data_IF_351027945525
#
_entry.id   IF_351027945525
#
_cell.length_a   1.000
_cell.length_b   1.000
_cell.length_c   1.000
_cell.angle_alpha   90.00
_cell.angle_beta   90.00
_cell.angle_gamma   90.00
#
_symmetry.space_group_name_H-M   'P 1'
#
loop_
_entity.id
_entity.type
_entity.pdbx_description
1 polymer ?
#
# COMPACT_ATOMS: atom_id res chain seq x y z
N UNK A 1 -44.13 -29.10 -40.99
CA UNK A 1 -44.31 -28.48 -40.24
C UNK A 1 -43.33 -28.69 -38.89
N UNK A 2 -42.21 -27.72 -38.66
CA UNK A 2 -40.94 -28.24 -37.76
C UNK A 2 -41.43 -28.32 -36.33
N UNK A 3 -40.80 -28.88 -35.81
CA UNK A 3 -40.97 -29.97 -34.08
C UNK A 3 -40.95 -28.54 -33.01
N UNK A 4 -40.35 -27.22 -33.62
CA UNK A 4 -40.56 -25.73 -33.11
C UNK A 4 -42.11 -25.22 -33.07
N UNK A 5 -42.85 -25.83 -33.98
CA UNK A 5 -44.07 -25.55 -33.60
C UNK A 5 -45.20 -25.78 -33.01
N UNK A 6 -44.84 -27.51 -32.65
CA UNK A 6 -45.94 -28.73 -31.58
C UNK A 6 -45.10 -27.91 -30.00
N UNK A 7 -43.90 -27.46 -29.66
CA UNK A 7 -44.03 -26.97 -28.36
C UNK A 7 -44.64 -25.45 -27.85
N UNK A 8 -45.23 -24.47 -28.88
CA UNK A 8 -45.94 -23.31 -28.96
C UNK A 8 -47.45 -23.79 -28.18
N UNK A 9 -47.60 -25.24 -28.22
CA UNK A 9 -49.30 -25.47 -28.18
C UNK A 9 -49.71 -26.28 -26.93
N UNK A 10 -48.23 -26.78 -25.88
CA UNK A 10 -48.10 -27.01 -24.45
C UNK A 10 -47.94 -26.17 -23.47
N UNK A 11 -48.17 -24.31 -24.40
CA UNK A 11 -48.15 -23.27 -23.53
C UNK A 11 -49.74 -23.07 -22.84
N UNK A 12 -49.53 -23.15 -21.29
CA UNK A 12 -50.56 -22.90 -20.65
C UNK A 12 -51.11 -21.18 -20.65
N UNK A 13 -52.18 -21.09 -20.96
CA UNK A 13 -52.26 -19.75 -21.43
C UNK A 13 -52.01 -18.99 -19.79
N UNK A 14 -51.26 -17.57 -19.95
CA UNK A 14 -51.37 -16.85 -18.87
C UNK A 14 -52.57 -16.58 -18.27
N UNK A 15 -52.54 -16.37 -16.64
CA UNK A 15 -54.02 -15.87 -16.32
C UNK A 15 -54.61 -15.18 -16.87
N UNK A 16 -54.02 -13.99 -17.43
CA UNK A 16 -55.20 -12.65 -17.91
C UNK A 16 -56.14 -13.48 -19.21
N UNK A 17 -55.68 -14.68 -19.86
CA UNK A 17 -56.44 -15.10 -20.94
C UNK A 17 -57.62 -16.03 -20.15
N UNK A 18 -57.71 -16.63 -19.19
CA UNK A 18 -58.40 -17.05 -18.50
C UNK A 18 -59.38 -16.18 -17.80
N UNK A 19 -59.31 -14.97 -17.81
CA UNK A 19 -60.18 -14.15 -17.33
C UNK A 19 -61.23 -14.47 -18.25
N UNK A 20 -62.88 -14.08 -17.71
CA UNK A 20 -64.36 -13.25 -18.47
C UNK A 20 -63.90 -12.28 -19.22
N UNK A 21 -64.27 -12.19 -20.64
CA UNK A 21 -64.23 -11.42 -21.42
C UNK A 21 -64.74 -9.79 -20.88
N UNK A 22 -65.69 -9.54 -20.09
CA UNK A 22 -66.48 -8.74 -19.15
C UNK A 22 -65.17 -8.09 -18.16
N UNK A 23 -64.70 -8.86 -17.96
CA UNK A 23 -63.48 -8.42 -16.90
C UNK A 23 -62.09 -7.86 -17.27
N UNK A 24 -61.87 -8.47 -18.31
CA UNK A 24 -60.66 -7.89 -19.34
C UNK A 24 -60.94 -6.77 -20.14
N UNK A 25 -62.18 -6.86 -20.21
CA UNK A 25 -63.04 -5.07 -20.85
C UNK A 25 -62.26 -4.26 -20.16
N UNK A 26 -63.12 -4.36 -18.48
CA UNK A 26 -63.33 -3.34 -17.60
C UNK A 26 -61.72 -3.10 -16.93
N UNK A 27 -60.66 -4.01 -16.58
CA UNK A 27 -59.23 -3.82 -16.46
C UNK A 27 -58.78 -2.67 -17.81
N UNK A 28 -59.12 -3.09 -19.24
CA UNK A 28 -58.76 -2.43 -20.09
C UNK A 28 -58.75 -0.54 -20.18
N UNK A 29 -60.33 -0.35 -19.80
CA UNK A 29 -61.04 0.85 -19.53
C UNK A 29 -60.47 1.36 -18.17
N UNK A 30 -60.23 0.56 -16.97
CA UNK A 30 -59.35 1.06 -16.22
C UNK A 30 -58.32 1.82 -16.29
N UNK A 31 -57.53 0.54 -16.90
CA UNK A 31 -56.32 1.29 -17.49
C UNK A 31 -55.95 2.51 -18.53
N UNK A 32 -56.86 2.62 -18.80
CA UNK A 32 -56.96 3.61 -19.87
C UNK A 32 -57.49 5.06 -19.12
N UNK A 33 -58.18 4.81 -18.45
CA UNK A 33 -58.79 6.08 -17.07
C UNK A 33 -57.35 6.21 -16.28
N UNK A 34 -56.75 5.57 -15.67
CA UNK A 34 -55.80 6.12 -15.08
C UNK A 34 -54.60 6.25 -16.02
N UNK A 35 -54.30 6.08 -16.97
CA UNK A 35 -53.32 6.11 -17.16
C UNK A 35 -51.91 7.24 -17.38
N UNK A 36 -52.96 8.58 -17.77
CA UNK A 36 -51.92 9.48 -17.18
C UNK A 36 -51.45 9.58 -15.60
N UNK A 37 -52.06 9.01 -14.58
CA UNK A 37 -51.79 9.26 -13.76
C UNK A 37 -50.55 8.00 -13.19
N UNK A 38 -50.79 6.94 -13.67
CA UNK A 38 -49.75 5.70 -13.75
C UNK A 38 -48.19 6.21 -14.51
N UNK A 39 -48.68 7.15 -15.81
CA UNK A 39 -47.28 7.39 -16.54
C UNK A 39 -46.74 8.65 -15.75
N UNK A 40 -47.37 9.27 -14.81
CA UNK A 40 -46.47 10.50 -13.87
C UNK A 40 -45.83 9.80 -12.85
N UNK A 41 -46.43 8.60 -12.20
CA UNK A 41 -46.10 7.92 -11.02
C UNK A 41 -44.47 6.78 -11.80
N UNK A 42 -44.68 6.22 -13.23
CA UNK A 42 -43.61 5.26 -13.58
C UNK A 42 -42.55 6.26 -13.72
N UNK A 43 -43.09 8.11 -14.22
CA UNK A 43 -41.89 8.71 -14.74
C UNK A 43 -41.04 9.00 -13.37
N UNK A 44 -41.74 9.59 -12.62
CA UNK A 44 -41.27 10.02 -11.42
C UNK A 44 -40.25 8.53 -10.82
N UNK A 45 -40.81 7.47 -10.79
CA UNK A 45 -40.02 6.51 -10.29
C UNK A 45 -38.88 6.19 -10.97
N UNK A 46 -38.78 6.40 -12.52
CA UNK A 46 -37.65 6.22 -13.52
C UNK A 46 -36.79 7.56 -12.91
N UNK A 47 -37.04 8.71 -12.86
CA UNK A 47 -36.51 9.45 -12.20
C UNK A 47 -35.87 9.35 -10.78
N UNK A 48 -36.40 8.85 -10.06
CA UNK A 48 -35.48 8.51 -8.60
C UNK A 48 -35.06 7.27 -9.03
N UNK A 49 -35.39 6.69 -9.89
CA UNK A 49 -33.97 5.65 -10.23
C UNK A 49 -32.67 5.94 -10.81
N UNK A 50 -33.03 6.76 -11.52
CA UNK A 50 -31.37 7.69 -12.32
C UNK A 50 -30.78 8.26 -11.39
N UNK A 51 -31.63 9.00 -10.52
CA UNK A 51 -30.78 9.66 -9.13
C UNK A 51 -29.95 9.32 -8.57
N UNK A 52 -31.01 7.93 -8.09
CA UNK A 52 -30.57 6.80 -7.07
C UNK A 52 -29.11 6.19 -7.82
N UNK A 53 -29.61 5.44 -8.82
CA UNK A 53 -27.92 4.96 -9.71
C UNK A 53 -27.04 6.04 -9.77
N UNK A 54 -27.10 7.59 -9.98
CA UNK A 54 -26.48 8.40 -9.98
C UNK A 54 -25.31 8.72 -9.17
N UNK A 55 -26.28 8.48 -7.85
CA UNK A 55 -26.05 8.67 -6.39
C UNK A 55 -24.97 7.73 -6.23
N UNK A 56 -24.98 6.47 -6.49
CA UNK A 56 -24.43 5.22 -6.34
C UNK A 56 -23.43 5.31 -6.88
N UNK A 57 -23.60 5.44 -8.19
CA UNK A 57 -22.03 5.57 -9.49
C UNK A 57 -20.95 6.67 -8.84
N UNK A 58 -21.62 7.79 -8.55
CA UNK A 58 -20.48 8.81 -7.61
C UNK A 58 -19.97 8.02 -6.57
N UNK A 59 -20.46 7.22 -5.34
CA UNK A 59 -20.11 6.55 -3.87
C UNK A 59 -19.22 5.90 -4.46
N UNK A 60 -19.25 5.05 -5.59
CA UNK A 60 -18.65 3.81 -6.45
C UNK A 60 -17.11 4.55 -6.73
N UNK A 61 -17.26 5.63 -7.51
CA UNK A 61 -16.19 6.41 -7.74
C UNK A 61 -14.86 7.02 -6.71
N UNK A 62 -16.10 7.54 -5.50
CA UNK A 62 -15.12 8.27 -4.54
C UNK A 62 -14.24 7.14 -3.31
N UNK A 63 -15.11 5.82 -3.35
CA UNK A 63 -14.16 4.60 -2.61
C UNK A 63 -13.08 4.17 -3.61
N UNK A 64 -13.55 4.26 -4.68
CA UNK A 64 -12.59 3.62 -5.90
C UNK A 64 -11.29 4.53 -5.47
N UNK A 65 -11.45 5.40 -5.78
CA UNK A 65 -10.57 7.06 -5.68
C UNK A 65 -9.35 7.16 -4.16
N UNK A 66 -10.43 6.63 -3.11
CA UNK A 66 -9.85 6.49 -1.95
C UNK A 66 -8.84 4.99 -1.98
N UNK A 67 -9.55 4.16 -2.58
CA UNK A 67 -8.93 2.66 -2.36
C UNK A 67 -7.50 2.83 -3.46
N UNK A 68 -7.49 3.33 -4.61
CA UNK A 68 -6.68 3.60 -4.96
C UNK A 68 -5.36 4.69 -4.40
N UNK A 69 -5.77 5.29 -3.65
CA UNK A 69 -4.67 6.32 -2.92
C UNK A 69 -4.01 5.65 -1.82
N UNK A 70 -4.90 5.13 -1.01
CA UNK A 70 -4.18 4.09 -0.32
C UNK A 70 -3.35 3.08 -0.68
N UNK A 71 -3.62 1.97 -1.83
CA UNK A 71 -2.73 1.45 -2.35
C UNK A 71 -1.58 1.98 -2.92
N UNK A 72 -1.52 3.48 -3.30
CA UNK A 72 -0.55 4.32 -3.89
C UNK A 72 0.69 4.51 -2.42
N UNK A 73 -0.40 5.14 -1.60
CA UNK A 73 0.52 5.18 -0.40
C UNK A 73 1.74 3.70 0.05
N UNK A 74 0.47 2.72 -0.11
CA UNK A 74 1.41 1.24 0.53
C UNK A 74 2.59 1.19 -0.96
N UNK A 75 2.42 1.21 -1.98
CA UNK A 75 3.31 1.41 -2.96
C UNK A 75 4.47 2.44 -3.03
N UNK A 76 4.27 3.74 -2.39
CA UNK A 76 5.22 4.51 -2.02
C UNK A 76 6.27 4.35 -0.53
N UNK A 77 5.65 3.87 -0.18
CA UNK A 77 6.08 2.97 1.33
C UNK A 77 7.30 2.17 1.10
N UNK A 78 6.80 1.02 0.41
CA UNK A 78 7.37 -0.56 -0.31
C UNK A 78 8.70 -0.10 -1.65
N UNK A 79 8.74 1.03 -1.94
CA UNK A 79 9.39 2.14 -2.87
C UNK A 79 10.24 2.30 -1.93
N UNK A 80 9.89 3.32 -1.18
CA UNK A 80 11.10 3.95 -0.33
C UNK A 80 11.71 2.81 0.60
N UNK A 81 11.64 1.65 1.35
CA UNK A 81 12.15 0.46 1.29
C UNK A 81 12.78 -0.07 1.04
N UNK A 82 12.52 -0.19 -0.41
CA UNK A 82 13.36 -0.72 -1.33
C UNK A 82 14.57 -0.13 -2.05
N UNK A 83 14.82 0.89 -2.00
CA UNK A 83 15.97 1.76 -1.88
C UNK A 83 16.83 2.06 -0.84
N UNK A 84 16.07 1.83 0.27
CA UNK A 84 16.77 1.82 1.96
C UNK A 84 17.64 0.49 2.15
N UNK A 85 18.59 0.31 2.83
CA UNK A 85 19.35 -0.63 3.79
C UNK A 85 17.60 -2.00 3.85
N UNK A 86 16.87 -1.19 4.16
CA UNK A 86 15.48 -2.61 4.49
C UNK A 86 15.43 -3.81 3.74
N UNK A 87 15.84 -3.50 2.14
CA UNK A 87 16.10 -4.23 1.52
C UNK A 87 17.30 -4.90 1.18
N UNK A 88 17.06 -6.49 1.26
CA UNK A 88 18.06 -7.17 0.88
C UNK A 88 18.18 -7.56 -0.72
N UNK A 89 19.65 -7.10 -0.97
CA UNK A 89 20.18 -6.78 -2.40
C UNK A 89 21.43 -7.28 -2.72
N UNK A 90 22.00 -7.99 -4.17
CA UNK A 90 22.98 -8.49 -4.30
C UNK A 90 23.72 -9.79 -3.82
N UNK A 91 22.58 -10.50 -2.53
CA UNK A 91 23.27 -11.72 -1.70
C UNK A 91 23.37 -12.57 -2.66
N UNK A 92 24.71 -13.14 -2.44
CA UNK A 92 24.58 -15.19 -2.85
C UNK A 92 23.75 -15.83 -2.25
N UNK A 93 23.32 -17.23 -2.29
CA UNK A 93 22.68 -18.40 -1.87
C UNK A 93 23.58 -18.03 -0.08
N UNK A 94 24.57 -18.47 -0.01
CA UNK A 94 25.07 -18.23 1.17
C UNK A 94 24.89 -17.32 2.14
N UNK A 95 25.47 -16.21 1.93
CA UNK A 95 25.05 -14.77 2.40
C UNK A 95 23.93 -14.72 3.04
N UNK A 96 22.31 -14.86 2.18
CA UNK A 96 21.49 -14.84 2.23
C UNK A 96 20.86 -16.06 3.86
N UNK A 97 21.20 -17.21 3.28
CA UNK A 97 21.30 -17.96 4.37
C UNK A 97 21.35 -17.69 5.63
N UNK A 98 22.88 -16.98 5.66
CA UNK A 98 23.20 -16.68 6.99
C UNK A 98 22.67 -15.35 7.77
N UNK A 99 22.26 -14.34 6.50
CA UNK A 99 21.14 -13.39 7.14
C UNK A 99 20.25 -13.98 7.80
N UNK A 100 19.45 -14.66 7.26
CA UNK A 100 18.39 -15.28 7.84
C UNK A 100 18.42 -16.39 9.33
N UNK A 101 19.66 -16.99 9.08
CA UNK A 101 20.17 -17.52 9.90
C UNK A 101 20.68 -16.30 11.69
N UNK A 102 20.87 -15.45 11.46
CA UNK A 102 21.06 -14.62 12.28
C UNK A 102 19.65 -13.42 13.06
N UNK A 103 18.66 -13.75 12.51
CA UNK A 103 17.72 -13.63 12.79
C UNK A 103 17.34 -14.28 13.86
N UNK A 104 16.31 -13.57 14.93
CA UNK A 104 16.10 -14.60 16.59
C UNK A 104 15.19 -15.43 16.74
N UNK A 105 13.76 -14.80 15.59
CA UNK A 105 12.61 -15.32 15.63
C UNK A 105 12.06 -16.20 14.55
N UNK A 106 11.48 -17.40 14.21
CA UNK A 106 10.79 -17.75 13.13
C UNK A 106 9.95 -17.46 12.28
N UNK A 107 9.16 -16.15 13.33
CA UNK A 107 7.77 -15.05 12.66
C UNK A 107 9.14 -13.86 12.24
N UNK A 108 9.89 -13.11 12.77
CA UNK A 108 10.62 -12.24 12.37
C UNK A 108 11.25 -12.94 10.92
N UNK A 109 11.79 -14.01 11.00
CA UNK A 109 11.93 -14.49 9.66
C UNK A 109 11.25 -14.45 8.45
N UNK A 110 10.25 -14.64 8.82
CA UNK A 110 8.95 -14.87 8.30
C UNK A 110 8.77 -13.17 7.43
N UNK A 111 8.46 -12.86 8.15
CA UNK A 111 7.93 -10.87 8.26
C UNK A 111 9.40 -10.48 7.23
N UNK A 112 10.59 -10.67 7.70
CA UNK A 112 11.76 -9.71 6.65
C UNK A 112 11.70 -10.01 5.23
N UNK A 113 11.26 -11.69 4.95
CA UNK A 113 11.22 -12.19 3.67
C UNK A 113 9.66 -11.96 2.91
N UNK A 114 8.68 -11.98 4.01
CA UNK A 114 7.82 -11.00 3.51
C UNK A 114 7.25 -9.74 2.94
N UNK A 115 8.08 -8.98 3.53
CA UNK A 115 8.34 -7.52 3.24
C UNK A 115 9.25 -7.86 2.19
N UNK A 116 10.25 -7.99 1.85
CA UNK A 116 11.37 -8.07 0.89
C UNK A 116 10.95 -8.41 -0.33
N UNK A 117 9.72 -9.38 -0.21
CA UNK A 117 8.99 -9.80 -1.54
C UNK A 117 8.13 -9.11 -2.02
N UNK A 118 7.34 -8.33 -0.75
CA UNK A 118 6.38 -7.24 -0.96
C UNK A 118 6.88 -5.53 -1.60
N UNK A 119 7.51 -5.61 -1.04
CA UNK A 119 8.85 -4.70 -1.62
C UNK A 119 8.89 -4.47 -3.04
N UNK A 120 9.24 -5.44 -3.84
CA UNK A 120 9.33 -5.68 -5.28
C UNK A 120 8.24 -5.85 -6.07
N UNK A 121 7.02 -6.92 -5.14
CA UNK A 121 5.72 -6.82 -6.25
C UNK A 121 4.73 -5.90 -5.85
N UNK A 122 5.15 -4.71 -4.90
CA UNK A 122 3.89 -3.48 -4.68
C UNK A 122 4.61 -2.35 -5.00
N UNK A 123 5.92 -2.51 -4.35
CA UNK A 123 6.54 -0.97 -4.64
C UNK A 123 7.47 -1.20 -5.82
N UNK A 124 7.61 -2.10 -6.63
CA UNK A 124 8.21 -1.88 -8.14
C UNK A 124 6.98 -2.02 -9.21
N UNK A 125 5.87 -2.94 -8.29
CA UNK A 125 4.49 -3.01 -9.37
C UNK A 125 4.65 -4.32 -10.14
N UNK A 126 5.51 -5.60 -9.88
CA UNK A 126 6.51 -6.24 -10.55
C UNK A 126 5.09 -7.06 -10.32
N UNK A 127 4.12 -7.44 -11.45
CA UNK A 127 3.25 -8.77 -10.89
C UNK A 127 3.06 -9.90 -11.11
N UNK A 128 4.09 -10.46 -11.84
CA UNK A 128 4.37 -11.27 -12.12
C UNK A 128 5.21 -12.43 -10.82
N UNK A 129 5.59 -11.73 -9.65
CA UNK A 129 5.55 -12.24 -8.24
C UNK A 129 4.22 -12.43 -7.47
N UNK A 130 4.78 -14.00 -7.51
CA UNK A 130 3.81 -15.12 -6.38
C UNK A 130 4.00 -14.50 -4.95
N UNK A 131 2.91 -13.71 -4.46
CA UNK A 131 2.96 -13.12 -3.37
C UNK A 131 1.86 -14.31 -2.43
N UNK A 132 1.37 -15.25 -2.68
CA UNK A 132 0.92 -16.66 -2.01
C UNK A 132 2.10 -16.66 -0.78
N UNK A 133 1.31 -17.06 0.55
CA UNK A 133 2.11 -17.38 1.52
C UNK A 133 1.54 -18.91 2.19
N UNK A 134 0.89 -19.64 1.58
CA UNK A 134 0.45 -20.62 2.06
C UNK A 134 0.44 -21.53 0.84
N UNK A 135 0.18 -22.95 0.50
CA UNK A 135 -0.69 -23.65 -0.83
C UNK A 135 -1.02 -24.49 -0.29
N UNK A 136 -2.30 -24.54 -0.61
CA UNK A 136 -3.08 -26.09 0.60
C UNK A 136 -3.63 -25.82 1.82
N UNK A 137 -3.33 -24.72 2.12
CA UNK A 137 -4.08 -24.64 3.68
C UNK A 137 -2.75 -24.63 4.37
N UNK A 138 -1.48 -25.12 3.75
CA UNK A 138 -0.04 -25.15 4.87
C UNK A 138 0.73 -24.05 4.36
N UNK A 139 1.10 -22.92 5.63
CA UNK A 139 1.95 -21.87 5.28
C UNK A 139 3.24 -22.14 4.73
N UNK A 140 3.81 -21.19 3.65
CA UNK A 140 4.78 -21.36 3.36
C UNK A 140 6.05 -21.41 4.49
N UNK A 141 7.03 -21.97 4.43
CA UNK A 141 8.14 -22.51 5.22
C UNK A 141 9.22 -21.43 4.89
N UNK A 142 10.22 -20.70 5.90
CA UNK A 142 11.16 -20.20 5.74
C UNK A 142 12.23 -20.49 4.68
N UNK A 143 12.73 -21.44 4.26
CA UNK A 143 13.53 -22.40 3.35
C UNK A 143 12.56 -21.85 1.87
N UNK A 144 10.98 -21.85 2.06
CA UNK A 144 10.93 -22.20 0.44
C UNK A 144 10.41 -20.50 0.56
N UNK A 145 10.09 -19.84 1.32
CA UNK A 145 10.41 -18.48 1.08
C UNK A 145 11.39 -17.60 0.49
N UNK A 146 13.06 -17.76 1.55
CA UNK A 146 14.10 -17.35 0.94
C UNK A 146 14.41 -17.75 -0.36
N UNK A 147 14.17 -19.13 -0.82
CA UNK A 147 14.91 -19.55 -2.16
C UNK A 147 13.78 -19.13 -3.15
N UNK A 148 12.30 -18.06 -2.94
CA UNK A 148 11.71 -17.32 -3.94
C UNK A 148 11.98 -15.93 -3.79
N UNK A 149 12.95 -15.45 -2.62
CA UNK A 149 13.88 -14.35 -2.48
C UNK A 149 15.15 -14.19 -2.87
N UNK A 150 15.63 -15.41 -3.43
CA UNK A 150 16.77 -15.61 -4.15
C UNK A 150 16.26 -15.69 -5.37
N UNK A 151 15.29 -16.58 -5.92
CA UNK A 151 14.90 -16.34 -7.34
C UNK A 151 14.80 -15.06 -7.64
N UNK A 152 14.26 -14.45 -6.94
CA UNK A 152 13.85 -12.65 -7.56
C UNK A 152 15.23 -12.04 -7.34
N UNK A 153 16.46 -12.04 -6.30
CA UNK A 153 17.63 -11.05 -6.59
C UNK A 153 18.38 -11.60 -8.04
N UNK A 154 18.19 -12.70 -8.30
CA UNK A 154 18.73 -13.70 -9.48
C UNK A 154 18.40 -12.72 -11.07
N UNK A 155 17.17 -12.73 -10.86
CA UNK A 155 16.34 -11.95 -11.66
C UNK A 155 16.46 -10.38 -11.78
N UNK A 156 16.68 -9.61 -10.73
CA UNK A 156 16.74 -8.84 -10.59
C UNK A 156 18.25 -7.94 -11.58
N UNK A 157 19.51 -9.01 -10.62
CA UNK A 157 20.43 -9.04 -11.28
C UNK A 157 21.22 -9.61 -12.21
N UNK A 158 20.22 -9.87 -13.23
CA UNK A 158 20.59 -10.63 -14.63
C UNK A 158 20.63 -9.42 -15.84
N UNK A 159 22.49 -9.36 -16.30
CA UNK A 159 22.75 -8.28 -17.29
C UNK A 159 21.71 -8.38 -18.21
N UNK A 160 20.85 -9.06 -18.53
CA UNK A 160 20.18 -8.68 -19.92
C UNK A 160 18.62 -7.97 -19.62
N UNK A 161 18.42 -7.25 -18.36
CA UNK A 161 17.75 -6.85 -17.77
C UNK A 161 15.99 -6.96 -18.24
N UNK A 162 15.86 -8.41 -17.81
CA UNK A 162 14.38 -8.26 -17.94
C UNK A 162 13.39 -7.50 -17.02
N UNK A 163 13.79 -7.33 -15.91
CA UNK A 163 13.33 -6.91 -15.02
C UNK A 163 13.87 -5.01 -14.91
N UNK A 164 13.08 -4.09 -15.01
CA UNK A 164 13.51 -3.42 -15.45
C UNK A 164 13.03 -2.41 -14.26
N UNK A 165 13.60 -2.07 -12.89
CA UNK A 165 13.37 -1.12 -11.54
C UNK A 165 12.83 0.28 -12.45
N UNK A 166 11.53 0.20 -11.86
CA UNK A 166 10.99 1.30 -12.36
C UNK A 166 11.28 3.23 -11.79
N UNK A 167 11.38 4.14 -12.27
CA UNK A 167 11.83 5.18 -11.70
C UNK A 167 10.78 6.20 -10.74
N UNK A 168 9.62 5.56 -10.62
CA UNK A 168 8.35 5.87 -9.88
C UNK A 168 7.43 4.67 -9.36
N UNK A 169 7.39 4.48 -7.90
CA UNK A 169 6.08 3.51 -7.37
C UNK A 169 4.83 3.43 -8.70
N UNK A 170 4.18 2.21 -9.24
CA UNK A 170 3.46 2.12 -9.50
C UNK A 170 1.82 2.76 -8.89
N UNK A 171 1.21 3.31 -9.93
CA UNK A 171 -0.44 4.00 -9.44
C UNK A 171 -1.51 2.55 -9.68
N UNK A 172 -1.93 2.04 -8.92
CA UNK A 172 -2.93 1.25 -9.15
C UNK A 172 -4.37 2.05 -9.59
N UNK A 173 -4.03 2.86 -10.81
CA UNK A 173 -5.82 2.87 -10.96
C UNK A 173 -6.69 1.81 -11.47
N UNK A 174 -7.76 2.06 -11.28
CA UNK A 174 -8.92 1.28 -11.53
C UNK A 174 -9.19 1.99 -13.49
N UNK A 175 -8.12 1.36 -14.35
CA UNK A 175 -8.02 1.36 -15.47
C UNK A 175 -8.98 0.16 -16.26
N UNK A 176 -9.32 0.48 -16.96
CA UNK A 176 -10.25 -0.17 -17.95
C UNK A 176 -9.70 -1.52 -18.82
N UNK A 177 -9.52 -2.29 -18.25
CA UNK A 177 -8.49 -3.83 -19.06
C UNK A 177 -8.46 -3.19 -21.03
N UNK A 178 -7.19 -2.72 -21.31
CA UNK A 178 -7.31 -2.75 -22.90
C UNK A 178 -7.87 -3.71 -23.56
N UNK A 179 -8.56 -3.69 -24.59
CA UNK A 179 -9.19 -5.02 -25.47
C UNK A 179 -8.41 -4.25 -26.50
N UNK A 180 -8.12 -5.77 -27.80
CA UNK A 180 -7.68 -4.93 -29.13
C UNK A 180 -8.68 -4.28 -29.80
N UNK A 181 -8.65 -3.05 -30.06
CA UNK A 181 -9.54 -2.45 -30.81
C UNK A 181 -10.13 -2.99 -32.24
N UNK A 182 -10.93 -4.00 -32.19
CA UNK A 182 -11.87 -4.10 -33.34
C UNK A 182 -12.80 -3.26 -34.10
N UNK A 183 -12.17 -2.71 -35.15
CA UNK A 183 -12.91 -1.20 -35.57
C UNK A 183 -12.82 0.23 -35.20
N UNK A 184 -13.75 0.72 -35.13
CA UNK A 184 -13.38 2.18 -34.97
C UNK A 184 -14.03 2.52 -33.74
N UNK A 185 -13.14 3.50 -32.88
CA UNK A 185 -13.56 3.42 -31.08
C UNK A 185 -14.73 4.15 -31.22
N UNK A 186 -15.80 4.19 -30.12
CA UNK A 186 -17.06 4.92 -30.05
C UNK A 186 -16.78 5.99 -29.33
N UNK A 187 -17.62 6.88 -29.65
CA UNK A 187 -17.36 8.00 -28.30
C UNK A 187 -17.84 7.35 -26.83
N UNK A 188 -18.91 6.70 -26.42
CA UNK A 188 -19.16 5.78 -25.69
C UNK A 188 -17.91 5.35 -24.67
N UNK A 189 -17.09 4.91 -25.80
CA UNK A 189 -15.80 4.07 -25.04
C UNK A 189 -14.99 5.58 -24.29
N UNK A 190 -14.90 6.98 -25.50
CA UNK A 190 -13.72 7.96 -24.96
C UNK A 190 -14.62 8.03 -23.52
N UNK A 191 -16.27 8.44 -23.76
CA UNK A 191 -16.47 9.17 -22.37
C UNK A 191 -16.40 8.13 -21.34
N UNK A 192 -16.24 6.57 -21.36
CA UNK A 192 -16.18 6.00 -20.14
C UNK A 192 -14.86 5.87 -19.48
N UNK A 193 -13.77 6.00 -21.08
CA UNK A 193 -12.39 5.81 -20.68
C UNK A 193 -11.74 7.26 -19.88
N UNK A 194 -12.07 8.77 -20.37
CA UNK A 194 -12.47 9.85 -19.29
C UNK A 194 -12.90 9.76 -17.92
N UNK A 195 -14.02 8.51 -17.84
CA UNK A 195 -14.14 8.70 -16.17
C UNK A 195 -13.11 7.55 -15.62
N UNK A 196 -12.89 6.79 -15.77
CA UNK A 196 -11.71 5.64 -15.35
C UNK A 196 -10.37 5.87 -15.38
N UNK A 197 -9.98 6.91 -16.34
CA UNK A 197 -8.28 7.64 -16.14
C UNK A 197 -8.17 8.39 -15.13
N UNK A 198 -7.95 7.65 -14.19
CA UNK A 198 -8.36 8.55 -12.95
C UNK A 198 -6.98 9.32 -12.93
N UNK A 199 -6.84 10.67 -12.21
CA UNK A 199 -6.20 11.99 -12.75
C UNK A 199 -4.94 11.26 -11.22
N UNK A 200 -3.85 10.74 -12.20
CA UNK A 200 -3.40 10.25 -11.54
C UNK A 200 -2.28 11.28 -10.31
N UNK A 201 -2.14 12.58 -11.18
CA UNK A 201 -1.60 13.57 -10.61
C UNK A 201 -1.96 13.84 -9.37
N UNK A 202 -3.46 14.01 -9.20
CA UNK A 202 -4.47 14.29 -8.20
C UNK A 202 -4.45 13.22 -7.36
N UNK A 203 -4.11 12.22 -7.81
CA UNK A 203 -3.80 10.67 -6.79
C UNK A 203 -2.52 10.68 -6.66
N UNK A 204 -1.57 11.14 -6.90
CA UNK A 204 0.15 11.42 -6.11
C UNK A 204 0.01 12.64 -4.89
N UNK A 205 -0.65 13.38 -5.14
CA UNK A 205 -0.98 14.95 -4.54
C UNK A 205 -1.79 14.37 -2.88
N UNK A 206 -2.55 13.96 -3.25
CA UNK A 206 -3.39 13.57 -2.28
C UNK A 206 -3.07 12.62 -1.13
N UNK A 207 -2.38 11.68 -1.93
CA UNK A 207 -1.44 10.50 -1.25
C UNK A 207 0.14 11.18 -0.78
N UNK A 208 0.56 11.89 -1.18
CA UNK A 208 1.74 12.55 -0.35
C UNK A 208 0.82 13.48 0.89
N UNK A 209 0.06 14.16 0.69
CA UNK A 209 -0.50 14.88 1.43
C UNK A 209 -0.92 14.02 2.69
N UNK A 210 -1.41 12.67 2.56
CA UNK A 210 -1.95 11.55 3.35
C UNK A 210 -1.00 10.96 4.07
N UNK A 211 0.21 11.02 3.60
CA UNK A 211 1.17 10.19 4.22
C UNK A 211 2.26 11.10 5.07
N UNK A 212 2.07 12.58 4.46
CA UNK A 212 2.64 13.65 5.74
C UNK A 212 1.74 14.00 7.27
N UNK A 213 0.13 13.76 7.12
CA UNK A 213 -0.66 13.48 7.95
C UNK A 213 -0.72 12.16 9.14
N UNK A 214 -0.22 11.54 7.76
CA UNK A 214 -0.08 10.04 8.88
C UNK A 214 1.17 9.93 9.79
N UNK A 215 2.41 10.59 9.08
CA UNK A 215 3.38 10.73 9.97
C UNK A 215 3.58 11.69 11.49
N UNK A 216 2.86 12.73 10.93
CA UNK A 216 2.46 13.94 11.90
C UNK A 216 1.27 13.38 13.26
N UNK A 217 0.57 12.35 12.86
CA UNK A 217 -0.14 11.84 13.83
C UNK A 217 0.23 10.39 14.47
N UNK A 218 2.04 10.08 13.94
CA UNK A 218 1.97 8.88 14.18
C UNK A 218 1.68 7.36 13.66
N UNK A 219 0.86 7.24 12.87
CA UNK A 219 0.41 6.80 11.77
C UNK A 219 1.69 5.57 10.83
N UNK A 220 2.69 5.18 11.73
CA UNK A 220 3.53 4.59 10.76
C UNK A 220 4.93 5.70 11.10
N UNK A 221 5.98 5.26 10.63
CA UNK A 221 7.41 5.87 10.95
C UNK A 221 7.94 5.09 9.52
N UNK A 222 8.74 5.98 8.60
CA UNK A 222 9.45 6.22 7.54
C UNK A 222 10.31 5.61 7.88
N UNK A 223 10.90 6.43 8.90
CA UNK A 223 12.32 6.03 10.06
C UNK A 223 12.17 4.87 10.23
N UNK A 224 11.30 4.26 11.07
CA UNK A 224 11.21 2.41 11.40
C UNK A 224 11.45 1.76 10.40
N UNK A 225 10.48 2.09 8.94
CA UNK A 225 10.50 0.81 8.37
C UNK A 225 11.43 0.69 7.02
N UNK A 226 12.26 1.38 7.03
CA UNK A 226 13.48 1.79 5.97
C UNK A 226 14.81 1.68 6.86
N UNK A 227 14.68 1.44 7.89
CA UNK A 227 15.71 0.56 8.95
C UNK A 227 15.95 -1.04 8.37
N UNK A 228 17.28 -1.47 8.63
CA UNK A 228 18.08 -2.81 8.07
C UNK A 228 17.18 -3.81 9.49
N UNK A 229 17.16 -5.36 9.34
CA UNK A 229 16.00 -5.66 9.91
C UNK A 229 16.75 -6.42 10.83
N UNK A 230 18.48 -6.55 11.35
CA UNK A 230 19.42 -6.65 11.97
C UNK A 230 20.07 -4.85 12.48
N UNK A 231 20.86 -4.83 13.59
CA UNK A 231 21.62 -3.99 14.00
C UNK A 231 22.69 -3.79 13.49
N UNK A 232 23.44 -3.27 12.92
CA UNK A 232 24.90 -2.54 12.40
C UNK A 232 25.53 -3.29 13.15
N UNK A 233 26.55 -3.35 13.03
CA UNK A 233 27.70 -3.56 13.38
C UNK A 233 28.71 -2.51 14.16
N UNK A 234 29.03 -2.41 15.51
CA UNK A 234 29.67 -1.07 16.34
C UNK A 234 30.27 -0.22 15.48
N UNK A 235 31.30 -0.84 14.99
CA UNK A 235 32.76 -0.08 14.23
C UNK A 235 31.99 0.17 12.79
N UNK A 236 30.99 -0.35 12.31
CA UNK A 236 30.75 0.13 10.95
C UNK A 236 29.73 1.49 11.34
N UNK A 237 29.23 2.02 12.37
CA UNK A 237 28.72 3.08 12.60
C UNK A 237 29.24 3.85 13.31
N UNK A 238 31.08 4.18 13.51
CA UNK A 238 31.76 4.90 13.74
C UNK A 238 31.58 6.16 12.73
N UNK A 239 31.50 7.42 12.67
CA UNK A 239 30.99 8.55 12.09
C UNK A 239 29.82 8.51 11.57
N UNK A 240 28.83 7.64 11.99
CA UNK A 240 27.70 7.95 11.46
C UNK A 240 26.55 8.24 12.07
N UNK A 241 25.58 8.46 11.77
CA UNK A 241 24.35 9.55 12.32
C UNK A 241 23.26 8.40 13.04
N UNK A 242 22.89 8.61 14.19
CA UNK A 242 22.11 7.44 15.59
C UNK A 242 20.89 8.49 15.82
N UNK A 243 19.48 7.85 15.87
CA UNK A 243 18.44 8.29 16.96
C UNK A 243 18.26 7.90 17.77
N UNK A 244 18.20 8.33 19.26
CA UNK A 244 17.85 7.60 20.57
C UNK A 244 16.64 8.07 20.64
N UNK A 245 15.65 7.13 21.28
CA UNK A 245 14.90 7.54 22.14
C UNK A 245 14.68 7.54 23.73
N UNK A 246 14.77 8.81 23.95
CA UNK A 246 15.41 9.67 25.38
C UNK A 246 13.62 9.95 25.98
N UNK A 247 13.68 9.77 27.30
CA UNK A 247 12.48 9.96 27.89
C UNK A 247 12.92 11.72 28.06
N UNK A 248 11.91 12.43 28.13
CA UNK A 248 12.18 13.84 28.64
C UNK A 248 11.15 14.44 29.24
N UNK A 249 11.26 15.05 30.06
CA UNK A 249 10.20 15.76 30.92
C UNK A 249 9.62 17.16 30.33
N UNK A 250 8.70 16.92 30.37
CA UNK A 250 7.90 18.02 29.74
C UNK A 250 6.83 18.47 30.70
N UNK A 251 6.70 19.44 31.53
CA UNK A 251 6.02 19.79 32.64
C UNK A 251 5.07 19.03 33.28
N UNK A 252 6.32 17.82 33.28
CA UNK A 252 5.93 17.03 34.83
C UNK A 252 5.35 15.52 33.95
N UNK A 253 5.35 15.45 33.10
CA UNK A 253 4.73 13.68 32.26
C UNK A 253 6.62 13.96 31.46
N UNK A 254 6.69 12.62 31.16
CA UNK A 254 7.49 12.18 30.13
C UNK A 254 7.14 11.50 29.08
N UNK A 255 7.31 12.37 28.31
CA UNK A 255 7.47 12.29 26.96
C UNK A 255 8.53 11.31 26.15
N UNK A 256 8.35 10.55 25.33
CA UNK A 256 9.83 9.84 24.11
C UNK A 256 9.95 10.72 23.38
N UNK A 257 11.13 11.28 23.02
CA UNK A 257 11.82 12.25 21.95
C UNK A 257 12.58 11.56 21.26
N UNK A 258 12.91 11.20 19.93
CA UNK A 258 13.94 10.82 18.98
C UNK A 258 15.09 11.56 19.27
N UNK A 259 16.24 11.67 19.74
CA UNK A 259 17.08 13.04 19.48
C UNK A 259 18.53 11.77 18.48
N UNK A 260 19.05 12.92 17.36
CA UNK A 260 19.64 12.21 16.77
C UNK A 260 21.02 12.96 17.38
N UNK A 261 22.31 12.34 16.67
CA UNK A 261 23.87 12.13 16.85
C UNK A 261 24.69 11.10 16.12
N UNK A 262 25.21 12.08 16.42
CA UNK A 262 26.92 11.70 15.23
C UNK A 262 27.70 10.30 16.51
N UNK A 263 28.33 9.22 16.00
CA UNK A 263 28.97 8.50 16.62
C UNK A 263 30.32 8.35 16.52
N UNK A 264 31.11 9.18 17.69
CA UNK A 264 32.46 9.27 17.40
C UNK A 264 33.27 7.91 17.53
N UNK A 265 33.31 7.36 18.71
CA UNK A 265 34.37 6.15 18.24
C UNK A 265 33.53 5.00 19.57
N UNK A 266 33.83 3.94 19.23
CA UNK A 266 33.46 2.68 20.06
C UNK A 266 34.38 2.54 21.25
N UNK A 267 33.70 3.34 22.62
CA UNK A 267 34.40 2.81 23.71
C UNK A 267 34.82 1.46 24.52
N UNK A 268 33.63 0.72 24.05
CA UNK A 268 33.59 -0.76 24.65
C UNK A 268 33.11 -2.02 23.94
N UNK A 269 33.07 -2.66 22.94
CA UNK A 269 32.67 -3.51 22.31
C UNK A 269 32.05 -4.23 22.97
N UNK A 270 32.76 -4.93 23.99
CA UNK A 270 31.74 -6.24 24.84
C UNK A 270 30.39 -5.48 25.54
N UNK A 271 30.81 -4.32 26.00
CA UNK A 271 29.43 -3.72 26.73
C UNK A 271 28.52 -3.00 25.61
N UNK A 272 29.08 -3.66 24.41
CA UNK A 272 28.74 -1.84 23.40
C UNK A 272 28.09 -0.08 23.85
N UNK A 273 29.38 0.19 24.37
CA UNK A 273 29.06 1.46 24.38
C UNK A 273 29.95 2.40 23.50
N UNK A 274 29.72 3.13 22.72
CA UNK A 274 29.81 4.33 21.98
C UNK A 274 29.66 5.77 23.05
N UNK A 275 30.27 6.56 22.50
CA UNK A 275 30.24 7.70 22.62
C UNK A 275 29.94 8.50 21.42
N UNK A 276 28.90 9.16 21.58
CA UNK A 276 27.91 10.21 20.35
C UNK A 276 27.88 11.46 20.98
N UNK A 277 28.34 12.26 19.97
CA UNK A 277 28.27 13.81 20.07
C UNK A 277 26.51 14.14 19.70
N UNK A 278 25.88 14.60 20.23
CA UNK A 278 23.96 14.53 19.95
C UNK A 278 23.90 15.99 19.93
N UNK A 279 23.07 16.17 19.09
CA UNK A 279 23.08 17.58 18.06
C UNK A 279 21.81 18.14 19.61
N UNK A 280 21.98 19.63 19.35
CA UNK A 280 21.82 20.56 20.33
C UNK A 280 19.96 20.69 20.32
N UNK A 281 19.54 20.54 21.81
CA UNK A 281 17.98 20.49 21.95
C UNK A 281 17.90 21.70 22.94
N UNK A 282 17.06 22.74 21.77
CA UNK A 282 16.59 24.52 22.54
C UNK A 282 15.55 24.12 23.87
N UNK A 283 14.88 23.29 23.65
CA UNK A 283 13.99 22.73 24.61
C UNK A 283 13.94 22.09 26.03
N UNK A 284 15.66 21.72 25.64
CA UNK A 284 16.02 20.78 27.03
C UNK A 284 16.94 21.20 27.81
N UNK A 285 16.75 21.46 28.75
CA UNK A 285 17.85 22.22 29.74
C UNK A 285 19.28 21.68 29.97
N UNK A 286 20.16 22.28 29.98
CA UNK A 286 21.15 21.56 29.86
C UNK A 286 21.75 20.93 28.72
N UNK A 287 21.33 20.62 27.20
CA UNK A 287 21.61 20.54 26.02
C UNK A 287 21.53 21.21 24.95
N UNK A 288 21.22 22.08 25.04
CA UNK A 288 21.21 23.62 24.05
C UNK A 288 22.08 23.90 23.47
N UNK A 289 23.41 23.77 24.01
CA UNK A 289 24.62 23.12 22.79
C UNK A 289 24.98 21.92 22.32
N UNK A 290 23.66 21.15 22.88
CA UNK A 290 24.77 19.67 22.70
C UNK A 290 25.27 19.33 23.68
N UNK A 291 25.78 17.83 22.87
CA UNK A 291 26.79 17.53 23.93
C UNK A 291 27.42 16.06 23.75
N UNK A 292 28.31 15.43 24.43
CA UNK A 292 29.01 14.17 24.60
C UNK A 292 28.36 12.99 25.48
N UNK A 293 27.95 12.19 25.12
CA UNK A 293 27.60 10.75 25.99
C UNK A 293 27.97 9.42 25.52
N UNK A 294 28.36 9.19 26.64
CA UNK A 294 28.40 7.48 26.67
C UNK A 294 27.22 6.68 26.56
N UNK A 295 26.85 6.10 25.36
CA UNK A 295 25.55 5.37 25.15
C UNK A 295 26.10 3.66 25.63
N UNK A 296 25.35 2.83 26.04
CA UNK A 296 25.02 1.81 25.68
C UNK A 296 24.07 1.25 24.31
N UNK A 297 24.15 0.61 23.25
CA UNK A 297 23.35 0.30 22.49
C UNK A 297 22.90 -0.92 22.54
N UNK A 298 22.09 -1.30 22.94
CA UNK A 298 21.74 -2.95 22.86
C UNK A 298 20.78 -3.44 21.97
N UNK A 299 21.39 -4.08 21.50
CA UNK A 299 20.64 -4.96 20.14
C UNK A 299 19.31 -5.10 20.42
N UNK A 300 18.50 -5.89 21.46
CA UNK A 300 17.38 -6.08 21.40
C UNK A 300 16.09 -5.01 21.46
N UNK A 301 16.94 -3.79 21.27
CA UNK A 301 16.03 -2.33 21.13
C UNK A 301 16.46 -1.45 20.23
N UNK A 302 16.92 -2.36 19.30
CA UNK A 302 17.22 -1.96 17.58
C UNK A 302 15.81 -1.45 16.69
N UNK A 303 15.52 -0.79 16.34
CA UNK A 303 14.46 0.12 15.74
C UNK A 303 13.01 -0.72 16.38
N UNK A 304 12.97 -0.25 17.75
CA UNK A 304 11.78 -0.30 18.79
C UNK A 304 11.10 0.83 19.24
N UNK A 305 10.03 0.42 19.68
CA UNK A 305 9.12 2.47 20.56
C UNK A 305 9.06 2.07 21.66
N UNK A 306 10.55 1.92 22.77
CA UNK A 306 10.43 1.96 24.13
C UNK A 306 11.64 2.35 24.52
N UNK A 307 11.66 3.24 25.19
CA UNK A 307 13.02 4.13 26.34
C UNK A 307 14.04 3.48 25.79
N UNK A 308 15.14 4.15 25.74
CA UNK A 308 16.42 3.98 25.16
C UNK A 308 16.86 2.54 24.15
N UNK A 309 15.78 2.69 23.18
CA UNK A 309 16.03 2.68 21.43
C UNK A 309 16.87 2.88 21.15
N UNK A 310 17.18 2.18 19.69
CA UNK A 310 18.05 3.08 18.68
C UNK A 310 17.73 2.80 17.35
N UNK A 311 18.48 3.58 16.56
CA UNK A 311 17.86 3.02 15.14
C UNK A 311 19.23 4.11 14.17
N UNK A 312 19.56 3.94 12.32
CA UNK A 312 20.13 5.00 12.41
C UNK A 312 19.18 6.05 12.13
N UNK A 313 20.01 7.35 11.84
CA UNK A 313 18.94 8.77 11.17
C UNK A 313 18.87 8.25 10.16
N UNK A 314 17.21 8.50 9.71
CA UNK A 314 16.64 8.13 8.14
C UNK A 314 16.32 9.51 7.87
N UNK A 315 16.87 9.68 6.50
CA UNK A 315 16.68 11.11 5.82
C UNK A 315 16.21 10.69 4.68
N UNK A 316 14.63 11.28 4.55
CA UNK A 316 13.92 10.92 3.51
C UNK A 316 14.67 11.80 1.81
N UNK A 317 15.71 10.94 1.29
CA UNK A 317 16.51 11.77 0.09
C UNK A 317 15.50 11.40 -1.01
N UNK A 318 14.43 10.73 -0.80
CA UNK A 318 13.50 10.33 -2.46
C UNK A 318 12.17 11.24 -1.75
N UNK A 319 12.62 11.89 -0.64
CA UNK A 319 10.63 12.17 -0.60
C UNK A 319 10.72 13.69 -1.81
N UNK A 320 11.91 14.25 -1.99
CA UNK A 320 12.04 15.83 -2.44
C UNK A 320 11.85 15.24 -3.88
N UNK A 321 12.59 14.08 -4.52
CA UNK A 321 12.29 13.15 -5.97
C UNK A 321 10.98 12.81 -6.26
N UNK A 322 10.14 12.52 -5.36
CA UNK A 322 8.83 12.35 -5.39
C UNK A 322 7.72 13.51 -5.37
N UNK A 323 8.14 14.38 -4.71
CA UNK A 323 7.47 15.73 -4.62
C UNK A 323 7.40 16.67 -5.68
N UNK A 324 8.90 16.53 -6.29
CA UNK A 324 8.81 17.73 -7.86
C UNK A 324 7.80 17.48 -8.63
N UNK A 325 7.60 18.51 -8.58
CA UNK A 325 6.20 18.91 -9.80
C UNK A 325 6.76 19.23 -11.44
N UNK A 326 6.97 17.98 -11.56
CA UNK A 326 7.55 17.97 -13.25
C UNK A 326 6.93 16.72 -13.96
N UNK A 327 5.65 16.62 -14.37
CA UNK A 327 5.04 15.47 -15.60
C UNK A 327 3.76 16.01 -15.77
#
# INVERSE_FOLDING_TARGET
MSEKTKDKLKRKPGLAFTLPDEVMLAVIQSCQKDRKEQHKRNTAELEAQREAAAAKEKLIREHNLHNATEKYIDAMYYYKMFHSPACIKDLTSGELNDYIARLPSKSRKLEVLKENIRMRKIGLGWTHIDDSWSKGGNPYSVSTLTSRLLQIITMEGAEEGQWKIPPHPPICTPSRTHTVALGTRTKNVESLDEKYLGDENKIRKEAIQLLKQRETRGEGSLAAECQEALPPELQSIVGERIELLVGVDVGGQTELLWWAGKVLHVENEEKRQVTVSWDPLEDVSGWEEGGCSIQKLVEKKWNKNTQGAWRMEYIDELGDLLSDEEV
#
